data_IF_269342546262
#
_entry.id   IF_269342546262
#
_cell.length_a   1.000
_cell.length_b   1.000
_cell.length_c   1.000
_cell.angle_alpha   90.00
_cell.angle_beta   90.00
_cell.angle_gamma   90.00
#
_symmetry.space_group_name_H-M   'P 1'
#
loop_
_entity.id
_entity.type
_entity.pdbx_description
1 polymer ?
#
# COMPACT_ATOMS: atom_id res chain seq x y z
N UNK A 1 20.52 36.20 35.56
CA UNK A 1 20.04 36.65 34.19
C UNK A 1 20.37 35.33 33.49
N UNK A 2 18.84 35.05 32.85
CA UNK A 2 18.63 33.94 31.84
C UNK A 2 19.62 34.23 30.63
N UNK A 3 20.19 32.54 30.17
CA UNK A 3 19.72 32.36 28.95
C UNK A 3 19.85 30.82 28.58
N UNK A 4 18.29 30.64 28.80
CA UNK A 4 17.82 29.32 28.14
C UNK A 4 17.42 29.97 26.43
N UNK A 5 18.89 28.93 25.39
CA UNK A 5 18.72 29.05 24.35
C UNK A 5 17.52 27.89 24.01
N UNK A 6 16.39 27.90 23.81
CA UNK A 6 15.24 26.93 23.34
C UNK A 6 15.86 26.72 21.77
N UNK A 7 15.93 25.65 21.51
CA UNK A 7 16.13 25.18 19.80
C UNK A 7 14.94 24.07 19.17
N UNK A 8 13.80 24.02 19.70
CA UNK A 8 13.12 23.33 19.07
C UNK A 8 13.24 23.22 17.47
N UNK A 9 13.90 22.56 16.59
CA UNK A 9 13.84 22.15 15.71
C UNK A 9 13.01 21.11 15.53
N UNK A 10 11.77 21.15 15.67
CA UNK A 10 11.18 19.91 14.80
C UNK A 10 11.52 19.55 13.47
N UNK A 11 11.91 18.21 13.34
CA UNK A 11 12.43 18.18 11.84
C UNK A 11 10.80 18.06 11.59
N UNK A 12 11.01 18.51 10.54
CA UNK A 12 9.84 18.55 9.25
C UNK A 12 10.17 17.19 8.41
N UNK A 13 9.77 16.07 9.67
CA UNK A 13 9.19 14.95 9.43
C UNK A 13 8.93 14.31 7.64
N UNK A 14 9.14 13.91 6.82
CA UNK A 14 9.11 14.50 5.53
C UNK A 14 7.61 13.74 5.08
N UNK A 15 7.14 14.79 4.76
CA UNK A 15 5.56 14.63 4.05
C UNK A 15 6.16 14.62 2.50
N UNK A 16 5.43 13.55 2.30
CA UNK A 16 5.19 13.33 0.27
C UNK A 16 3.82 13.61 -0.01
N UNK A 17 3.97 13.91 -1.27
CA UNK A 17 2.72 14.56 -2.31
C UNK A 17 2.17 13.35 -3.07
N UNK A 18 1.43 12.86 -3.11
CA UNK A 18 0.94 11.50 -3.96
C UNK A 18 0.02 11.42 -4.85
N UNK A 19 -0.79 11.05 -5.94
CA UNK A 19 -1.30 10.91 -6.40
C UNK A 19 -2.62 10.21 -6.98
N UNK A 20 -3.47 9.27 -7.03
CA UNK A 20 -3.98 8.62 -7.45
C UNK A 20 -5.31 9.04 -8.45
N UNK A 21 -5.21 8.30 -9.56
CA UNK A 21 -6.60 8.55 -11.05
C UNK A 21 -7.17 7.56 -10.29
N UNK A 22 -8.53 7.92 -10.77
CA UNK A 22 -10.01 7.18 -10.62
C UNK A 22 -10.77 7.43 -12.35
N UNK A 23 -10.90 6.63 -13.00
CA UNK A 23 -12.18 6.74 -14.10
C UNK A 23 -13.37 7.32 -13.35
N UNK A 24 -13.82 7.55 -12.12
CA UNK A 24 -15.54 7.93 -11.90
C UNK A 24 -14.74 9.06 -10.56
N UNK A 25 -15.42 9.76 -10.11
CA UNK A 25 -15.42 10.88 -8.99
C UNK A 25 -15.49 10.63 -7.57
N UNK A 26 -14.41 9.83 -6.24
CA UNK A 26 -14.64 9.41 -5.51
C UNK A 26 -15.52 10.64 -4.61
N UNK A 27 -16.64 10.26 -3.91
CA UNK A 27 -17.37 10.38 -2.95
C UNK A 27 -17.31 9.98 -1.60
N UNK A 28 -16.89 9.15 -1.70
CA UNK A 28 -16.92 8.21 -0.65
C UNK A 28 -16.16 6.78 -0.51
N UNK A 29 -15.42 6.70 0.59
CA UNK A 29 -14.37 5.62 0.45
C UNK A 29 -15.31 4.76 1.68
N UNK A 30 -14.74 3.20 1.06
CA UNK A 30 -15.74 2.00 1.76
C UNK A 30 -14.45 1.46 1.09
N UNK A 31 -15.34 -0.21 2.27
CA UNK A 31 -14.10 -1.81 2.12
C UNK A 31 -14.99 -2.30 0.61
N UNK A 32 -15.52 -1.77 0.00
CA UNK A 32 -15.77 -2.37 -1.94
C UNK A 32 -14.75 -2.16 -2.52
N UNK A 33 -15.18 -2.97 -3.37
CA UNK A 33 -14.01 -3.51 -4.62
C UNK A 33 -12.73 -4.34 -4.65
N UNK A 34 -11.78 -3.88 -5.63
CA UNK A 34 -10.89 -4.98 -5.40
C UNK A 34 -9.90 -5.08 -4.20
N UNK A 35 -9.35 -3.26 -3.57
CA UNK A 35 -8.86 -3.11 -2.92
C UNK A 35 -9.38 -2.73 -1.52
N UNK A 36 -10.17 -2.45 -1.41
CA UNK A 36 -11.20 -2.42 -0.32
C UNK A 36 -11.34 -1.08 0.42
N UNK A 37 -10.45 -0.81 1.63
CA UNK A 37 -10.67 0.89 1.89
C UNK A 37 -9.32 0.87 1.25
N UNK A 38 -8.49 0.76 0.83
CA UNK A 38 -6.90 1.04 0.33
C UNK A 38 -7.25 1.67 -1.49
N UNK A 39 -6.57 2.57 -1.53
CA UNK A 39 -6.29 3.41 -2.90
C UNK A 39 -5.02 2.98 -3.30
N UNK A 40 -4.38 3.51 -4.52
CA UNK A 40 -2.90 2.88 -4.95
C UNK A 40 -2.85 4.43 -5.62
N UNK A 41 -1.43 4.93 -4.87
CA UNK A 41 -1.39 6.18 -5.40
C UNK A 41 0.25 6.08 -5.83
N UNK A 42 0.68 6.97 -6.55
CA UNK A 42 2.11 7.02 -7.28
C UNK A 42 2.69 8.61 -7.05
N UNK A 43 3.84 8.69 -7.01
CA UNK A 43 4.60 10.30 -6.90
C UNK A 43 4.12 11.15 -7.89
N UNK A 44 3.82 10.34 -9.41
CA UNK A 44 3.51 11.66 -10.31
C UNK A 44 2.24 10.69 -10.40
N UNK A 45 1.70 11.81 -11.30
CA UNK A 45 0.22 11.25 -12.01
C UNK A 45 0.39 10.25 -13.04
N UNK A 46 -0.59 9.21 -12.38
CA UNK A 46 -0.33 7.73 -13.19
C UNK A 46 -1.99 7.65 -13.98
N UNK A 47 -2.12 7.21 -15.22
CA UNK A 47 -3.41 7.22 -15.69
C UNK A 47 -2.76 6.09 -15.94
N UNK A 48 -3.95 4.47 -15.81
CA UNK A 48 -4.23 3.32 -16.61
C UNK A 48 -5.41 3.28 -17.20
N UNK A 49 -6.28 4.15 -17.58
CA UNK A 49 -7.69 4.17 -18.14
C UNK A 49 -7.54 4.99 -19.47
N UNK A 50 -7.81 4.33 -20.38
CA UNK A 50 -7.80 4.78 -21.66
C UNK A 50 -9.46 5.27 -21.46
N UNK A 51 -9.11 6.83 -21.15
CA UNK A 51 -10.54 7.87 -21.10
C UNK A 51 -10.80 8.69 -20.38
N UNK A 52 -11.69 9.86 -20.14
CA UNK A 52 -11.47 10.91 -19.26
C UNK A 52 -11.51 10.01 -17.39
N UNK A 53 -10.77 10.66 -16.41
CA UNK A 53 -10.75 10.37 -15.13
C UNK A 53 -10.21 11.79 -14.49
N UNK A 54 -10.42 11.24 -13.04
CA UNK A 54 -9.99 12.28 -11.93
C UNK A 54 -8.82 11.78 -11.07
N UNK A 55 -8.38 12.90 -11.13
CA UNK A 55 -6.88 13.00 -10.34
C UNK A 55 -7.25 13.69 -9.33
N UNK A 56 -7.05 12.66 -8.20
CA UNK A 56 -6.50 13.46 -6.85
C UNK A 56 -5.40 12.79 -6.43
N UNK A 57 -4.92 14.80 -4.99
CA UNK A 57 -3.14 14.40 -4.51
C UNK A 57 -4.01 13.93 -3.00
N UNK A 58 -2.62 13.38 -2.12
CA UNK A 58 -3.03 13.82 -0.96
C UNK A 58 -1.87 13.99 -0.36
N UNK A 59 -1.31 13.83 0.86
CA UNK A 59 -0.38 14.51 1.31
C UNK A 59 -0.12 13.41 2.77
N UNK A 60 1.18 12.52 2.80
CA UNK A 60 1.13 11.69 3.53
C UNK A 60 2.97 11.83 4.14
N UNK A 61 3.09 11.23 5.95
CA UNK A 61 4.02 11.39 6.19
C UNK A 61 4.78 10.22 5.93
N UNK A 62 6.17 10.51 5.45
CA UNK A 62 6.82 9.16 4.91
C UNK A 62 6.84 8.19 5.98
N UNK A 63 6.82 8.49 7.44
CA UNK A 63 7.01 7.66 8.38
C UNK A 63 5.62 6.23 8.64
N UNK A 64 4.52 7.11 8.05
CA UNK A 64 2.88 6.16 7.98
C UNK A 64 2.93 5.23 7.09
N UNK A 65 4.55 5.23 6.07
CA UNK A 65 4.50 4.07 5.14
C UNK A 65 5.60 2.95 5.53
N UNK A 66 5.17 1.93 5.55
CA UNK A 66 6.06 0.62 5.55
C UNK A 66 6.58 0.46 3.89
N UNK A 67 8.15 -0.22 3.65
CA UNK A 67 8.17 -0.53 2.64
C UNK A 67 7.97 -2.40 2.74
N UNK A 68 7.18 -2.61 1.93
CA UNK A 68 6.51 -4.56 1.50
C UNK A 68 7.65 -5.12 1.88
N UNK A 69 9.10 -5.14 1.16
CA UNK A 69 10.33 -5.70 1.93
C UNK A 69 10.67 -5.50 3.27
N UNK A 70 10.24 -5.10 4.12
CA UNK A 70 10.40 -4.67 5.37
C UNK A 70 9.83 -5.20 6.56
N UNK A 71 8.29 -5.73 5.89
CA UNK A 71 7.12 -6.05 6.76
C UNK A 71 8.00 -7.48 7.55
N UNK A 72 7.91 -8.19 7.36
CA UNK A 72 8.63 -9.14 8.76
C UNK A 72 9.92 -9.23 9.36
N UNK A 73 10.54 -7.73 8.93
CA UNK A 73 11.47 -7.25 9.95
C UNK A 73 10.88 -6.66 11.26
N UNK A 74 9.24 -6.11 11.03
CA UNK A 74 8.64 -5.43 11.96
C UNK A 74 8.49 -6.37 13.18
N UNK A 75 8.72 -5.89 14.75
CA UNK A 75 8.52 -6.01 15.84
C UNK A 75 7.58 -7.04 15.95
N UNK A 76 6.39 -6.72 15.58
CA UNK A 76 4.89 -6.84 15.48
C UNK A 76 4.83 -7.96 13.92
N UNK A 77 5.67 -8.57 13.59
CA UNK A 77 5.64 -9.66 12.34
C UNK A 77 4.79 -11.05 12.64
N UNK A 78 4.59 -11.14 14.04
CA UNK A 78 3.68 -12.24 14.90
C UNK A 78 2.32 -11.97 14.57
N UNK A 79 1.74 -10.66 14.26
CA UNK A 79 0.50 -10.40 14.43
C UNK A 79 0.19 -10.69 12.71
N UNK A 80 0.69 -10.90 11.39
CA UNK A 80 0.32 -11.53 10.64
C UNK A 80 0.38 -12.65 10.04
N UNK A 81 0.63 -13.45 11.70
CA UNK A 81 0.18 -15.05 11.22
C UNK A 81 -1.09 -15.17 10.10
N UNK A 82 -2.21 -14.96 10.57
CA UNK A 82 -3.42 -15.08 9.59
C UNK A 82 -3.33 -14.63 8.35
N UNK A 83 -2.95 -13.41 7.91
CA UNK A 83 -2.40 -13.42 7.07
C UNK A 83 -1.39 -14.20 6.07
N UNK A 84 -0.75 -14.17 6.81
CA UNK A 84 0.51 -16.09 6.09
C UNK A 84 -0.47 -17.22 5.71
N UNK A 85 -1.03 -17.46 6.30
CA UNK A 85 -1.96 -18.56 6.68
C UNK A 85 -2.99 -18.25 5.11
N UNK A 86 -3.59 -17.21 4.98
CA UNK A 86 -4.23 -16.70 4.08
C UNK A 86 -3.44 -16.89 2.45
N UNK A 87 -2.60 -16.35 2.56
CA UNK A 87 -1.75 -16.57 1.27
C UNK A 87 -1.22 -18.15 0.69
N UNK A 88 -1.06 -18.51 1.86
CA UNK A 88 -0.70 -20.28 1.91
C UNK A 88 -1.78 -20.99 1.09
N UNK A 89 -3.00 -20.67 1.64
CA UNK A 89 -4.64 -21.12 1.81
C UNK A 89 -5.06 -20.89 -0.10
N UNK A 90 -4.81 -19.78 -0.60
CA UNK A 90 -4.93 -18.98 -2.10
C UNK A 90 -3.73 -19.82 -2.73
N UNK A 91 -2.72 -19.97 -2.84
CA UNK A 91 -1.69 -20.41 -3.51
C UNK A 91 -0.88 -21.67 -3.46
N UNK A 92 -0.98 -22.57 -2.13
CA UNK A 92 -0.57 -23.72 -1.68
C UNK A 92 1.09 -23.80 -0.89
N UNK A 93 1.51 -22.77 -1.22
CA UNK A 93 2.60 -22.49 -0.90
C UNK A 93 3.02 -22.65 0.62
N UNK A 94 4.37 -22.86 1.09
CA UNK A 94 4.60 -22.82 2.34
C UNK A 94 4.64 -21.49 2.98
N UNK A 95 4.91 -21.53 4.39
CA UNK A 95 5.26 -20.08 4.98
C UNK A 95 6.09 -18.87 4.53
N UNK A 96 6.74 -19.93 4.17
CA UNK A 96 8.23 -19.12 4.06
C UNK A 96 8.04 -18.05 2.71
N UNK A 97 6.83 -18.85 2.08
CA UNK A 97 6.83 -18.36 0.50
C UNK A 97 5.67 -17.28 0.51
N UNK A 98 5.09 -17.81 1.30
CA UNK A 98 3.90 -16.89 1.94
C UNK A 98 4.44 -15.86 2.47
N UNK A 99 5.24 -15.58 3.35
CA UNK A 99 6.36 -14.19 3.63
C UNK A 99 6.71 -13.82 2.12
N UNK A 100 7.59 -14.64 1.64
CA UNK A 100 8.13 -13.62 0.79
C UNK A 100 6.75 -12.81 -0.36
N UNK A 101 6.38 -13.94 -0.48
CA UNK A 101 5.05 -12.86 -1.58
C UNK A 101 4.48 -11.39 -0.79
N UNK A 102 3.80 -11.73 0.47
CA UNK A 102 3.50 -10.44 0.68
C UNK A 102 4.56 -9.95 1.34
N UNK A 103 5.83 -9.68 1.40
CA UNK A 103 7.05 -8.91 1.02
C UNK A 103 7.39 -8.30 -0.27
N UNK A 104 6.65 -8.60 -1.15
CA UNK A 104 6.41 -8.32 -2.85
C UNK A 104 8.13 -8.34 -2.94
N UNK A 105 8.70 -9.72 -2.61
CA UNK A 105 10.16 -10.28 -2.94
C UNK A 105 10.11 -11.41 -4.08
N UNK A 106 9.04 -12.06 -4.22
CA UNK A 106 8.50 -12.71 -5.05
C UNK A 106 7.73 -12.65 -5.68
N UNK A 107 7.05 -12.48 -7.16
CA UNK A 107 6.16 -12.61 -7.50
C UNK A 107 4.85 -13.80 -7.98
N UNK A 108 3.39 -14.14 -7.90
CA UNK A 108 2.56 -15.28 -7.74
C UNK A 108 2.88 -15.57 -9.05
N UNK A 109 3.64 -14.73 -10.08
CA UNK A 109 3.83 -15.53 -11.67
C UNK A 109 5.28 -16.22 -11.53
N UNK A 110 6.06 -16.69 -10.19
CA UNK A 110 7.14 -17.35 -10.20
C UNK A 110 6.92 -18.78 -9.75
N UNK A 111 5.43 -18.88 -9.17
CA UNK A 111 4.86 -19.93 -8.76
C UNK A 111 4.33 -20.72 -9.73
N UNK A 112 5.02 -22.31 -9.45
CA UNK A 112 5.15 -23.38 -11.31
C UNK A 112 4.15 -24.34 -11.59
N UNK A 113 2.79 -23.89 -10.09
CA UNK A 113 1.56 -24.43 -9.91
C UNK A 113 -0.12 -23.90 -10.20
N UNK A 114 0.75 -22.50 -10.55
CA UNK A 114 -0.58 -21.29 -11.37
C UNK A 114 -0.55 -21.13 -12.62
N UNK A 115 -2.37 -20.70 -13.28
CA UNK A 115 -1.71 -20.51 -14.33
C UNK A 115 -2.19 -19.47 -14.48
N UNK A 116 -1.51 -18.63 -15.52
CA UNK A 116 -1.06 -17.79 -15.73
C UNK A 116 -2.30 -16.67 -15.70
N UNK A 117 -4.02 -17.17 -15.77
CA UNK A 117 -5.13 -16.23 -15.59
C UNK A 117 -5.22 -15.99 -13.80
N UNK A 118 -4.75 -16.89 -13.21
CA UNK A 118 -5.20 -17.09 -12.00
C UNK A 118 -3.92 -16.39 -11.03
N UNK A 119 -2.84 -16.16 -11.66
CA UNK A 119 -1.64 -15.38 -11.05
C UNK A 119 -1.62 -14.02 -11.51
N UNK A 120 -2.47 -13.25 -12.08
CA UNK A 120 -2.87 -12.08 -12.23
C UNK A 120 -4.03 -11.81 -11.44
N UNK A 121 -5.05 -12.25 -10.95
CA UNK A 121 -5.68 -11.97 -9.88
C UNK A 121 -5.51 -12.24 -8.41
N UNK A 122 -4.47 -13.13 -8.27
CA UNK A 122 -3.70 -13.99 -6.88
C UNK A 122 -2.80 -12.42 -6.86
N UNK A 123 -2.01 -12.00 -7.87
CA UNK A 123 -1.29 -10.85 -7.75
C UNK A 123 -2.01 -10.11 -6.66
N UNK A 124 -2.89 -9.04 -7.56
CA UNK A 124 -3.91 -8.28 -7.16
C UNK A 124 -4.35 -8.68 -5.15
N UNK A 125 -4.58 -9.84 -5.56
CA UNK A 125 -5.22 -10.16 -3.76
C UNK A 125 -3.73 -9.98 -2.91
N UNK A 126 -2.68 -10.36 -3.53
CA UNK A 126 -1.22 -10.10 -2.66
C UNK A 126 -1.12 -9.08 -1.87
N UNK A 127 -1.19 -7.74 -3.27
CA UNK A 127 -1.32 -6.66 -3.33
C UNK A 127 -2.04 -6.07 -2.12
N UNK A 128 -3.24 -6.14 -2.32
CA UNK A 128 -4.26 -5.97 -0.98
C UNK A 128 -4.03 -6.65 0.18
N UNK A 129 -3.30 -8.23 0.53
CA UNK A 129 -2.90 -8.38 1.13
C UNK A 129 -1.77 -7.55 2.40
N UNK A 130 -1.02 -7.28 1.33
CA UNK A 130 -0.05 -6.56 1.94
C UNK A 130 -0.24 -5.29 2.34
N UNK A 131 -0.69 -4.45 1.50
CA UNK A 131 -1.32 -3.43 2.61
C UNK A 131 -2.18 -3.77 3.39
N UNK A 132 -3.13 -4.62 4.22
CA UNK A 132 -3.46 -5.25 5.40
C UNK A 132 -2.58 -5.47 6.14
N UNK A 133 -1.53 -6.25 6.20
CA UNK A 133 -0.08 -6.29 6.95
C UNK A 133 0.34 -4.69 6.95
N UNK A 134 0.73 -4.14 6.42
CA UNK A 134 0.86 -2.77 6.82
C UNK A 134 0.45 -2.39 8.02
N UNK A 135 -1.26 -2.17 7.53
CA UNK A 135 -2.21 -1.72 8.36
C UNK A 135 -2.28 -2.31 9.96
N UNK A 136 -2.03 -3.55 10.10
CA UNK A 136 -1.71 -4.31 10.73
C UNK A 136 -0.91 -4.23 11.68
N UNK A 137 0.33 -4.12 11.28
CA UNK A 137 1.41 -3.44 12.00
C UNK A 137 1.03 -1.83 12.69
N UNK A 138 0.42 -1.45 12.30
CA UNK A 138 0.49 0.29 12.78
C UNK A 138 0.47 1.60 11.31
N UNK A 139 1.01 0.93 10.44
CA UNK A 139 1.00 1.72 9.34
C UNK A 139 -0.13 2.20 8.26
N UNK A 140 -0.29 3.17 7.63
CA UNK A 140 -1.45 3.98 7.25
C UNK A 140 -1.33 3.47 5.87
N UNK A 141 -0.49 3.11 5.42
CA UNK A 141 0.32 2.35 4.19
C UNK A 141 1.58 1.61 3.98
N UNK A 142 1.73 0.61 2.41
CA UNK A 142 2.59 0.28 2.59
C UNK A 142 3.07 0.86 0.76
N UNK A 143 4.45 1.00 0.46
CA UNK A 143 5.32 1.17 -0.98
C UNK A 143 5.89 -0.03 -1.42
N UNK A 144 5.46 -0.72 -2.61
CA UNK A 144 5.83 -1.32 -3.47
C UNK A 144 6.14 -0.84 -4.96
N UNK A 145 7.29 -1.62 -5.65
CA UNK A 145 8.03 -1.54 -6.27
C UNK A 145 6.76 -2.60 -7.91
N UNK A 146 6.74 -1.38 -8.84
CA UNK A 146 6.11 -2.31 -9.90
C UNK A 146 6.76 -1.61 -11.23
N UNK A 147 6.17 -2.37 -12.30
CA UNK A 147 6.98 -1.50 -13.39
C UNK A 147 7.40 -0.05 -14.23
N UNK A 148 6.50 0.73 -13.58
CA UNK A 148 6.38 1.91 -13.36
C UNK A 148 6.78 2.75 -11.98
N UNK A 149 7.37 2.44 -11.54
CA UNK A 149 7.85 3.09 -9.96
C UNK A 149 7.27 2.34 -8.81
N UNK A 150 7.30 3.43 -7.74
CA UNK A 150 6.97 3.04 -7.03
C UNK A 150 5.07 3.42 -6.60
N UNK A 151 4.57 2.46 -6.25
CA UNK A 151 3.21 2.18 -5.76
C UNK A 151 3.12 2.05 -4.28
N UNK A 152 2.53 3.29 -3.97
CA UNK A 152 1.44 3.56 -2.65
C UNK A 152 0.48 3.09 -2.12
N UNK A 153 -0.27 1.70 -1.57
CA UNK A 153 -1.26 1.16 -1.12
C UNK A 153 -1.47 2.10 -0.02
N UNK A 154 -2.69 3.23 0.09
CA UNK A 154 -2.41 3.70 1.32
C UNK A 154 -4.11 3.44 1.78
N UNK A 155 -4.26 3.36 3.05
CA UNK A 155 -5.68 2.88 3.64
C UNK A 155 -6.45 4.57 4.06
N UNK A 156 -7.60 4.75 3.21
CA UNK A 156 -8.42 5.70 2.88
C UNK A 156 -9.30 5.97 3.63
N UNK A 157 -10.13 4.75 4.46
CA UNK A 157 -11.37 4.58 5.29
C UNK A 157 -11.28 5.53 6.22
N UNK A 158 -12.41 6.56 6.09
CA UNK A 158 -12.48 7.88 6.69
C UNK A 158 -11.64 8.72 6.67
N UNK A 159 -10.69 8.74 5.69
CA UNK A 159 -9.64 10.00 5.31
C UNK A 159 -10.26 10.89 4.01
N UNK A 160 -11.56 10.71 3.58
CA UNK A 160 -12.30 11.38 2.25
C UNK A 160 -11.83 12.86 2.20
N UNK A 161 -12.25 13.59 3.30
CA UNK A 161 -11.70 15.07 3.21
C UNK A 161 -10.08 15.30 2.53
N UNK A 162 -9.17 14.02 3.04
CA UNK A 162 -7.74 14.28 2.53
C UNK A 162 -7.62 14.42 0.84
N UNK A 163 -8.57 13.94 0.06
CA UNK A 163 -8.12 13.84 -1.13
C UNK A 163 -8.83 15.40 -2.29
N UNK A 164 -7.55 15.49 -2.43
CA UNK A 164 -7.97 17.21 -3.18
C UNK A 164 -7.74 16.54 -4.70
N UNK A 165 -8.75 17.19 -5.11
CA UNK A 165 -9.22 16.96 -6.67
C UNK A 165 -8.42 17.63 -7.42
N UNK A 166 -7.17 17.67 -8.44
CA UNK A 166 -6.49 18.49 -9.26
C UNK A 166 -6.81 18.69 -10.61
N UNK A 167 -7.53 17.37 -11.40
CA UNK A 167 -8.00 17.54 -12.51
C UNK A 167 -9.06 16.70 -12.74
#
# INVERSE_FOLDING_TARGET
GSHMASMTGGQQMGRMEIFHTSPVEITTINTQGRFGEFLCFAADEYVMTAGDHVTYRIKVDESDIIMAGSIFYHERAADLSGLVERVMQLTGCDEDTAEELISQRIDVFNLDDIDASDAAELSWEIQAITAKAAKTLGFRGVSMQDEQGTCYMIDMLGHDAELVRVK
#
